data_IF_792141774206
#
_entry.id   IF_792141774206
#
_cell.length_a   1.000
_cell.length_b   1.000
_cell.length_c   1.000
_cell.angle_alpha   90.00
_cell.angle_beta   90.00
_cell.angle_gamma   90.00
#
_symmetry.space_group_name_H-M   'P 1'
#
loop_
_entity.id
_entity.type
_entity.pdbx_description
1 polymer ?
#
# COMPACT_ATOMS: atom_id res chain seq x y z
N UNK A 1 37.93 -26.18 -1.78
CA UNK A 1 37.14 -27.31 -0.74
C UNK A 1 36.20 -27.43 -0.95
N UNK A 2 36.03 -28.60 -2.00
CA UNK A 2 34.31 -28.86 -2.08
C UNK A 2 33.23 -29.70 -1.23
N UNK A 3 32.31 -29.35 -1.17
CA UNK A 3 31.56 -29.96 -0.02
C UNK A 3 30.16 -30.71 -0.64
N UNK A 4 30.00 -31.57 -1.04
CA UNK A 4 28.93 -32.69 -1.79
C UNK A 4 27.48 -32.42 -0.58
N UNK A 5 26.52 -32.23 -1.41
CA UNK A 5 25.60 -33.41 -0.93
C UNK A 5 24.98 -33.80 -1.75
N UNK A 6 24.36 -35.11 -1.75
CA UNK A 6 24.08 -36.11 -2.80
C UNK A 6 22.78 -36.02 -3.25
N UNK A 7 22.51 -36.39 -3.94
CA UNK A 7 21.34 -36.80 -4.69
C UNK A 7 20.60 -38.19 -3.82
N UNK A 8 18.77 -37.71 -3.80
CA UNK A 8 18.38 -39.29 -3.60
C UNK A 8 17.36 -38.93 -4.40
N UNK A 9 17.76 -40.06 -5.67
CA UNK A 9 16.70 -40.55 -6.66
C UNK A 9 16.41 -42.09 -5.96
N UNK A 10 14.79 -42.21 -5.32
CA UNK A 10 14.05 -43.28 -6.04
C UNK A 10 12.39 -43.24 -5.90
N UNK A 11 12.49 -43.31 -6.88
CA UNK A 11 10.43 -43.91 -7.26
C UNK A 11 9.72 -43.22 -6.79
N UNK A 12 8.81 -43.02 -7.80
CA UNK A 12 7.46 -42.11 -7.40
C UNK A 12 6.71 -41.23 -8.15
N UNK A 13 6.90 -41.05 -9.31
CA UNK A 13 6.01 -39.76 -10.18
C UNK A 13 5.19 -39.03 -9.31
N UNK A 14 4.99 -38.19 -8.27
CA UNK A 14 4.15 -36.90 -8.37
C UNK A 14 4.98 -36.54 -8.18
N UNK A 15 5.18 -35.39 -9.59
CA UNK A 15 6.00 -34.17 -9.63
C UNK A 15 5.13 -32.87 -8.81
N UNK A 16 5.00 -33.10 -7.87
CA UNK A 16 4.60 -31.68 -7.49
C UNK A 16 5.29 -30.57 -8.06
N UNK A 17 4.67 -30.01 -8.86
CA UNK A 17 4.79 -28.30 -9.12
C UNK A 17 5.12 -27.65 -8.45
N UNK A 18 5.99 -27.17 -8.00
CA UNK A 18 6.97 -26.49 -7.26
C UNK A 18 6.46 -24.75 -8.45
N UNK A 19 4.95 -24.71 -8.44
CA UNK A 19 4.41 -23.99 -9.02
C UNK A 19 5.43 -22.43 -8.74
N UNK A 20 6.10 -21.95 -9.06
CA UNK A 20 7.09 -21.14 -8.71
C UNK A 20 6.08 -19.72 -9.08
N UNK A 21 4.83 -19.23 -8.07
CA UNK A 21 4.11 -18.60 -7.90
C UNK A 21 4.84 -16.96 -8.86
N UNK A 22 4.39 -16.77 -10.31
CA UNK A 22 4.92 -15.74 -10.48
C UNK A 22 5.64 -14.45 -9.67
N UNK A 23 6.78 -13.54 -9.51
CA UNK A 23 7.09 -12.94 -8.96
C UNK A 23 5.93 -11.80 -9.41
N UNK A 24 5.26 -11.40 -8.10
CA UNK A 24 3.83 -10.49 -8.03
C UNK A 24 4.92 -8.79 -8.17
N UNK A 25 5.31 -8.60 -9.51
CA UNK A 25 5.46 -7.91 -9.76
C UNK A 25 3.63 -7.10 -10.15
N UNK A 26 3.44 -5.67 -9.11
CA UNK A 26 2.17 -4.94 -9.15
C UNK A 26 1.88 -5.76 -7.50
N UNK A 27 2.19 -4.83 -6.32
CA UNK A 27 1.93 -5.23 -5.28
C UNK A 27 0.49 -5.24 -4.74
N UNK A 28 -0.73 -4.79 -5.62
CA UNK A 28 -1.86 -5.14 -5.56
C UNK A 28 -2.51 -6.19 -5.75
N UNK A 29 -3.42 -6.36 -5.37
CA UNK A 29 -4.12 -7.71 -5.77
C UNK A 29 -5.34 -7.38 -7.59
N UNK A 30 -5.52 -7.70 -8.56
CA UNK A 30 -6.04 -7.12 -9.01
C UNK A 30 -7.71 -7.51 -9.47
N UNK A 31 -8.74 -6.62 -9.34
CA UNK A 31 -10.38 -7.02 -9.31
C UNK A 31 -10.83 -6.22 -8.36
N UNK A 32 -12.12 -6.25 -8.16
CA UNK A 32 -12.29 -5.37 -6.92
C UNK A 32 -12.17 -6.39 -5.86
N UNK A 33 -12.45 -5.67 -4.61
CA UNK A 33 -12.46 -5.80 -2.76
C UNK A 33 -12.95 -7.14 -2.26
N UNK A 34 -14.21 -6.93 -2.70
CA UNK A 34 -15.20 -8.19 -3.21
C UNK A 34 -15.29 -9.55 -3.68
N UNK A 35 -14.06 -9.94 -4.60
CA UNK A 35 -13.36 -10.81 -4.92
C UNK A 35 -11.88 -11.49 -4.65
N UNK A 36 -11.31 -10.67 -3.88
CA UNK A 36 -10.45 -11.06 -2.85
C UNK A 36 -10.32 -11.89 -2.18
N UNK A 37 -9.57 -13.38 -2.44
CA UNK A 37 -9.42 -13.88 -1.03
C UNK A 37 -8.73 -13.29 0.28
N UNK A 38 -8.99 -13.82 1.27
CA UNK A 38 -8.77 -13.56 2.66
C UNK A 38 -6.67 -13.38 2.55
N UNK A 39 -6.11 -13.88 1.61
CA UNK A 39 -4.87 -13.61 1.50
C UNK A 39 -4.50 -12.84 0.52
N UNK A 40 -5.12 -12.26 -0.22
CA UNK A 40 -5.10 -11.23 -0.93
C UNK A 40 -5.34 -10.02 -0.57
N UNK A 41 -6.13 -10.30 0.86
CA UNK A 41 -6.69 -8.87 0.87
C UNK A 41 -5.76 -8.54 2.34
N UNK A 42 -4.97 -10.04 2.83
CA UNK A 42 -3.63 -9.80 3.60
C UNK A 42 -2.33 -9.01 3.24
N UNK A 43 -2.36 -9.58 1.81
CA UNK A 43 -1.15 -9.13 1.34
C UNK A 43 -1.43 -7.48 0.31
N UNK A 44 -2.76 -7.12 0.31
CA UNK A 44 -3.24 -5.99 -0.28
C UNK A 44 -2.56 -4.43 0.99
N UNK A 45 -2.69 -5.37 2.66
CA UNK A 45 -2.79 -4.58 3.53
C UNK A 45 -1.26 -4.52 4.30
N UNK A 46 -0.59 -5.58 3.97
CA UNK A 46 1.11 -5.81 4.01
C UNK A 46 1.30 -4.53 2.39
N UNK A 47 1.03 -4.28 1.75
CA UNK A 47 1.54 -3.32 0.28
C UNK A 47 1.35 -2.23 0.83
N UNK A 48 -0.05 -2.21 0.79
CA UNK A 48 -0.47 -0.29 1.25
C UNK A 48 0.32 0.19 3.05
N UNK A 49 0.44 -0.93 3.68
CA UNK A 49 0.99 -0.15 4.69
C UNK A 49 2.36 0.37 4.70
N UNK A 50 3.33 -0.53 3.94
CA UNK A 50 4.42 -0.08 3.27
C UNK A 50 4.81 1.09 2.67
N UNK A 51 3.42 1.13 1.24
CA UNK A 51 3.82 1.83 0.01
C UNK A 51 3.30 3.24 0.67
N UNK A 52 2.55 3.06 1.29
CA UNK A 52 2.05 4.60 1.61
C UNK A 52 2.81 5.24 3.16
N UNK A 53 3.87 4.28 3.60
CA UNK A 53 4.71 4.88 4.10
C UNK A 53 6.27 5.48 3.70
N UNK A 54 6.34 5.06 2.01
CA UNK A 54 7.38 5.19 1.37
C UNK A 54 8.01 6.88 1.17
N UNK A 55 8.77 7.45 1.47
CA UNK A 55 9.33 8.85 1.27
C UNK A 55 8.58 9.19 0.12
N UNK A 56 8.49 8.73 -1.36
CA UNK A 56 7.59 9.30 -2.52
C UNK A 56 6.37 9.32 -1.98
N UNK A 57 5.59 8.08 -1.24
CA UNK A 57 4.17 8.99 -0.89
C UNK A 57 3.76 10.07 0.15
N UNK A 58 4.15 9.19 1.31
CA UNK A 58 3.61 10.18 2.73
C UNK A 58 5.26 9.89 3.63
N UNK A 59 6.34 9.90 3.42
CA UNK A 59 7.19 9.73 4.34
C UNK A 59 7.61 11.09 4.67
N UNK A 60 7.67 12.05 3.66
CA UNK A 60 8.21 13.20 4.35
C UNK A 60 7.23 14.37 5.66
N UNK A 61 5.85 13.57 5.30
CA UNK A 61 4.96 14.27 6.00
C UNK A 61 5.20 13.45 7.60
N UNK A 62 5.24 11.96 6.95
CA UNK A 62 5.83 11.39 8.46
C UNK A 62 6.84 11.59 9.13
N UNK A 63 8.19 11.75 8.37
CA UNK A 63 9.66 12.17 8.86
C UNK A 63 9.11 13.64 10.23
N UNK A 64 8.60 14.44 9.33
CA UNK A 64 7.95 16.19 10.02
C UNK A 64 6.97 15.60 11.09
N UNK A 65 6.01 14.70 11.68
CA UNK A 65 5.21 14.17 12.61
C UNK A 65 5.79 13.83 13.61
N UNK A 66 7.10 12.99 13.00
CA UNK A 66 8.13 12.48 14.02
C UNK A 66 8.58 13.20 15.28
N UNK A 67 8.98 14.45 14.38
CA UNK A 67 9.41 15.88 14.69
C UNK A 67 8.56 16.10 15.73
N UNK A 68 7.45 16.27 15.92
CA UNK A 68 6.46 16.64 17.28
C UNK A 68 5.92 17.19 16.92
N UNK A 69 5.37 17.78 15.74
CA UNK A 69 4.09 19.12 15.70
C UNK A 69 2.90 18.54 15.50
N UNK A 70 1.84 18.84 16.29
CA UNK A 70 0.60 18.78 16.13
C UNK A 70 -0.03 18.76 14.51
N UNK A 71 0.03 19.76 13.82
CA UNK A 71 0.38 20.30 12.47
C UNK A 71 0.55 19.04 11.60
N UNK A 72 1.65 18.63 11.84
CA UNK A 72 2.29 17.56 10.97
C UNK A 72 2.36 16.39 11.27
N UNK A 73 1.38 15.89 12.42
CA UNK A 73 1.00 14.59 12.49
C UNK A 73 -0.65 15.11 11.79
N UNK A 74 -1.27 15.79 12.08
CA UNK A 74 -2.27 16.14 11.00
C UNK A 74 -2.05 15.84 9.46
N UNK A 75 -1.00 16.46 8.89
CA UNK A 75 -0.47 16.22 7.62
C UNK A 75 -0.36 14.84 7.56
N UNK A 76 0.89 14.00 7.95
CA UNK A 76 1.14 13.24 8.02
C UNK A 76 -0.28 11.77 7.70
N UNK A 77 -1.22 12.19 9.06
CA UNK A 77 -2.14 11.41 8.98
C UNK A 77 -3.25 11.53 7.51
N UNK A 78 -3.45 12.73 6.91
CA UNK A 78 -4.18 12.87 6.02
C UNK A 78 -3.90 12.29 4.92
N UNK A 79 -2.28 12.44 4.43
CA UNK A 79 -1.39 12.18 3.66
C UNK A 79 -1.57 10.37 3.68
N UNK A 80 -1.54 9.63 4.62
CA UNK A 80 -1.77 8.21 4.21
C UNK A 80 -3.21 8.00 3.98
N UNK A 81 -4.11 8.30 5.03
CA UNK A 81 -4.96 7.93 4.44
C UNK A 81 -6.01 8.37 2.67
N UNK A 82 -5.25 9.09 2.61
CA UNK A 82 -5.10 9.85 1.16
C UNK A 82 -4.50 8.79 -0.03
N UNK A 83 -3.49 8.29 0.00
CA UNK A 83 -2.57 7.12 -0.26
C UNK A 83 -3.25 5.79 -0.22
N UNK A 84 -4.50 5.60 0.71
CA UNK A 84 -5.02 4.06 0.66
C UNK A 84 -6.43 4.57 -0.30
N UNK A 85 -6.81 5.84 0.05
CA UNK A 85 -8.07 6.00 -0.90
C UNK A 85 -8.03 5.51 -2.60
N UNK A 86 -6.15 6.60 -2.57
CA UNK A 86 -5.97 6.44 -4.27
C UNK A 86 -5.84 4.85 -4.66
N UNK A 87 -5.60 3.77 -4.18
CA UNK A 87 -4.73 2.54 -4.10
C UNK A 87 -6.02 1.50 -3.65
N UNK A 88 -7.06 1.81 -2.73
CA UNK A 88 -7.71 0.68 -2.54
C UNK A 88 -8.88 0.96 -3.67
N UNK A 89 -9.09 0.00 -4.34
CA UNK A 89 -10.34 -0.33 -4.98
C UNK A 89 -12.27 0.15 -4.41
N UNK A 90 -12.67 0.38 -5.40
CA UNK A 90 -13.95 1.71 -5.31
C UNK A 90 -14.76 0.48 -4.54
N UNK A 91 -15.42 -0.49 -4.57
CA UNK A 91 -15.74 -1.19 -3.46
C UNK A 91 -15.66 -1.56 -2.90
N UNK A 92 -13.97 -1.44 -1.63
CA UNK A 92 -14.27 -1.52 -0.60
C UNK A 92 -14.89 -0.37 0.54
N UNK A 93 -14.79 -1.55 1.71
CA UNK A 93 -16.43 -0.94 2.45
C UNK A 93 -16.51 0.60 3.28
N UNK A 94 -15.11 0.63 3.29
CA UNK A 94 -14.51 2.29 4.19
C UNK A 94 -14.25 2.83 3.58
N UNK A 95 -14.02 2.43 2.39
CA UNK A 95 -13.35 3.91 1.25
C UNK A 95 -13.53 5.19 1.60
N UNK A 96 -15.25 5.13 1.61
CA UNK A 96 -15.41 6.88 1.62
C UNK A 96 -15.67 7.27 3.37
N UNK A 97 -15.18 6.48 4.13
CA UNK A 97 -14.94 6.87 5.40
C UNK A 97 -13.05 6.85 5.93
N UNK A 98 -12.50 6.25 5.17
CA UNK A 98 -11.40 7.00 4.96
C UNK A 98 -11.11 8.17 4.03
N UNK A 99 -11.90 8.64 3.58
CA UNK A 99 -11.90 9.70 2.31
C UNK A 99 -11.94 10.83 3.57
N UNK A 100 -13.02 10.48 4.29
CA UNK A 100 -13.30 12.04 5.21
C UNK A 100 -12.52 12.01 6.52
N UNK A 101 -11.80 11.05 6.35
CA UNK A 101 -10.75 11.15 7.73
C UNK A 101 -9.36 11.82 6.94
N UNK A 102 -9.08 11.87 6.03
CA UNK A 102 -8.20 12.60 4.95
C UNK A 102 -8.40 13.85 5.08
N UNK A 103 -9.54 14.27 4.46
CA UNK A 103 -10.07 15.88 4.35
C UNK A 103 -10.23 16.31 6.33
N UNK A 104 -10.96 15.37 6.84
CA UNK A 104 -10.99 15.77 8.30
C UNK A 104 -9.47 16.61 8.61
N UNK A 105 -8.42 15.66 8.86
CA UNK A 105 -6.93 15.77 9.10
C UNK A 105 -6.87 16.80 8.50
N UNK A 106 -7.08 17.34 6.99
CA UNK A 106 -6.54 18.25 6.29
C UNK A 106 -7.29 19.94 6.54
N UNK A 107 -8.23 19.56 7.10
CA UNK A 107 -8.80 20.79 7.70
C UNK A 107 -8.04 20.99 8.79
N UNK A 108 -7.83 20.36 9.79
CA UNK A 108 -7.39 20.13 11.42
C UNK A 108 -5.88 20.94 10.96
N UNK A 109 -5.11 20.38 10.58
CA UNK A 109 -4.20 20.96 9.89
C UNK A 109 -3.81 22.67 9.12
N UNK A 110 -4.61 22.75 8.23
CA UNK A 110 -5.25 23.56 7.76
C UNK A 110 -5.60 24.74 8.82
N UNK A 111 -6.59 24.68 9.65
CA UNK A 111 -6.26 25.41 11.45
C UNK A 111 -5.24 25.42 12.06
N UNK A 112 -3.90 24.79 11.76
CA UNK A 112 -2.54 25.02 12.39
C UNK A 112 -1.40 25.83 11.33
N UNK A 113 -2.06 26.41 10.23
CA UNK A 113 -1.28 27.41 9.25
C UNK A 113 -0.35 26.06 8.32
N UNK A 114 -1.19 25.01 8.04
CA UNK A 114 -0.79 24.04 7.06
C UNK A 114 -1.53 24.57 5.59
N UNK A 115 -0.55 24.54 4.75
CA UNK A 115 -1.02 24.64 2.97
C UNK A 115 -1.23 23.07 2.62
N UNK A 116 -1.49 22.11 3.64
CA UNK A 116 -1.30 20.48 2.79
C UNK A 116 -2.59 20.68 2.69
N UNK A 117 -3.00 19.82 0.96
CA UNK A 117 -4.50 19.36 0.91
C UNK A 117 -3.85 17.80 0.31
N UNK A 118 -4.90 17.22 0.57
CA UNK A 118 -5.17 15.51 0.51
C UNK A 118 -5.51 15.26 -1.34
N UNK A 119 -4.98 14.56 -2.38
CA UNK A 119 -4.82 14.71 -3.85
C UNK A 119 -5.39 12.74 -3.47
N UNK A 120 -6.94 12.80 -4.31
CA UNK A 120 -7.59 11.31 -4.53
C UNK A 120 -7.43 11.45 -5.85
N UNK A 121 -6.61 10.39 -6.06
CA UNK A 121 -6.14 10.21 -7.64
C UNK A 121 -7.11 9.07 -7.71
N UNK A 122 -7.91 8.42 -8.91
CA UNK A 122 -8.35 7.00 -8.74
C UNK A 122 -7.24 6.01 -9.03
N UNK A 123 -7.63 4.90 -8.19
CA UNK A 123 -6.69 3.36 -8.65
C UNK A 123 -6.47 2.96 -9.78
N UNK A 124 -5.61 3.23 -10.84
CA UNK A 124 -5.72 2.59 -12.50
C UNK A 124 -5.37 4.20 -12.87
N UNK A 125 -4.63 5.16 -13.15
CA UNK A 125 -3.84 5.56 -14.23
C UNK A 125 -2.82 4.85 -14.23
N UNK A 126 -2.20 4.22 -15.17
CA UNK A 126 -0.79 3.94 -15.37
C UNK A 126 -0.05 5.01 -15.37
N UNK A 127 0.87 4.93 -14.71
CA UNK A 127 1.82 6.07 -14.50
C UNK A 127 1.83 7.04 -15.78
N UNK A 128 1.68 8.32 -15.99
CA UNK A 128 2.34 8.63 -17.11
C UNK A 128 3.95 9.46 -16.78
N UNK A 129 4.83 8.46 -17.46
CA UNK A 129 6.01 8.19 -17.27
C UNK A 129 6.16 9.40 -17.07
N UNK A 130 7.20 9.58 -15.97
CA UNK A 130 8.17 11.05 -15.92
C UNK A 130 8.64 11.66 -17.70
N UNK A 131 8.25 12.68 -18.11
CA UNK A 131 8.81 13.31 -19.12
C UNK A 131 10.07 14.06 -18.63
#
# INVERSE_FOLDING_TARGET
MRTTIQALLSAGATAVLLVAAPAFAQGMPSGSYSSWSEAQKQQAATFLGEHCQQAAQCGGYIATAQAGTTRASYEAASCIAACFVSNLPTDYPDLEEIRQVALTNAEQAKKLGSSYQPRFEPAGKPDAAPK
#
